data_IF_404670193376
#
_entry.id   IF_404670193376
#
_cell.length_a   1.000
_cell.length_b   1.000
_cell.length_c   1.000
_cell.angle_alpha   90.00
_cell.angle_beta   90.00
_cell.angle_gamma   90.00
#
_symmetry.space_group_name_H-M   'P 1'
#
loop_
_entity.id
_entity.type
_entity.pdbx_description
1 polymer ?
#
# COMPACT_ATOMS: atom_id res chain seq x y z
N UNK A 1 -3.66 16.61 19.05
CA UNK A 1 -3.44 14.80 18.52
C UNK A 1 -2.94 15.05 16.87
N UNK A 2 -2.43 15.77 16.23
CA UNK A 2 -2.04 16.01 15.01
C UNK A 2 -0.73 16.15 15.67
N UNK A 3 -0.14 17.12 16.55
CA UNK A 3 0.88 16.96 17.27
C UNK A 3 1.89 15.76 17.71
N UNK A 4 0.67 15.16 18.29
CA UNK A 4 1.20 14.35 19.63
C UNK A 4 1.15 13.33 18.10
N UNK A 5 0.63 12.87 17.20
CA UNK A 5 0.91 11.43 16.55
C UNK A 5 2.39 11.94 15.60
N UNK A 6 2.77 13.08 15.11
CA UNK A 6 3.80 13.94 14.88
C UNK A 6 4.78 13.14 15.81
N UNK A 7 4.80 13.88 16.87
CA UNK A 7 6.15 13.41 17.91
C UNK A 7 6.41 11.79 18.00
N UNK A 8 5.49 11.09 17.32
CA UNK A 8 5.69 9.37 17.35
C UNK A 8 6.18 8.49 16.30
N UNK A 9 5.97 9.52 14.69
CA UNK A 9 6.33 9.15 13.90
C UNK A 9 7.98 9.69 13.75
N UNK A 10 8.16 10.40 14.63
CA UNK A 10 9.79 11.41 14.66
C UNK A 10 10.34 10.09 15.65
N UNK A 11 9.61 9.55 16.64
CA UNK A 11 10.27 8.50 17.52
C UNK A 11 10.79 7.43 16.64
N UNK A 12 9.64 7.12 16.13
CA UNK A 12 9.59 5.19 14.98
C UNK A 12 10.71 5.84 14.06
N UNK A 13 10.64 7.12 13.33
CA UNK A 13 11.40 6.63 12.19
C UNK A 13 13.19 6.88 12.67
N UNK A 14 13.16 7.63 13.97
CA UNK A 14 15.02 7.29 14.39
C UNK A 14 15.01 6.18 14.75
N UNK A 15 14.35 5.43 15.00
CA UNK A 15 14.19 4.56 15.55
C UNK A 15 14.46 3.09 14.34
N UNK A 16 14.13 3.78 13.22
CA UNK A 16 14.04 2.88 12.19
C UNK A 16 15.23 3.17 11.04
N UNK A 17 15.79 4.41 10.90
CA UNK A 17 16.77 4.94 10.98
C UNK A 17 18.25 4.44 11.11
N UNK A 18 17.72 3.96 12.19
CA UNK A 18 19.10 3.07 13.05
C UNK A 18 19.24 1.59 12.68
N UNK A 19 18.38 0.94 12.50
CA UNK A 19 17.69 -0.09 12.03
C UNK A 19 18.64 -0.56 10.36
N UNK A 20 17.95 0.54 9.79
CA UNK A 20 18.23 0.62 8.29
C UNK A 20 19.90 0.57 8.06
N UNK A 21 20.89 1.53 9.14
CA UNK A 21 21.98 1.17 8.81
C UNK A 21 22.76 -0.28 9.42
N UNK A 22 21.88 -1.07 9.63
CA UNK A 22 22.74 -2.69 10.40
C UNK A 22 22.26 -3.65 9.10
N UNK A 23 20.79 -2.95 8.56
CA UNK A 23 20.53 -3.74 7.01
C UNK A 23 21.05 -3.53 5.89
N UNK A 24 21.01 -2.09 5.84
CA UNK A 24 22.15 -1.56 4.83
C UNK A 24 23.54 -1.30 5.33
N UNK A 25 24.03 -2.68 4.92
CA UNK A 25 25.64 -3.05 5.31
C UNK A 25 26.54 -2.83 4.07
N UNK A 26 27.81 -2.95 3.72
CA UNK A 26 28.39 -2.64 2.36
C UNK A 26 28.44 -3.81 1.77
N UNK A 27 28.41 -5.11 2.12
CA UNK A 27 28.24 -6.38 1.41
C UNK A 27 26.93 -6.74 0.66
N UNK A 28 26.08 -5.81 1.77
CA UNK A 28 24.36 -6.05 1.11
C UNK A 28 24.22 -5.24 0.14
N UNK A 29 24.74 -3.85 -0.24
CA UNK A 29 24.66 -3.49 -0.92
C UNK A 29 25.17 -3.43 -2.10
N UNK A 30 26.23 -4.20 -2.22
CA UNK A 30 27.11 -4.67 -3.35
C UNK A 30 26.17 -5.51 -3.84
N UNK A 31 26.06 -7.02 -3.04
CA UNK A 31 25.25 -7.65 -3.44
C UNK A 31 24.09 -7.31 -4.71
N UNK A 32 23.26 -6.25 -3.83
CA UNK A 32 22.06 -5.88 -4.36
C UNK A 32 21.86 -5.08 -5.79
N UNK A 33 23.50 -4.61 -6.21
CA UNK A 33 23.76 -4.58 -7.13
C UNK A 33 23.79 -5.04 -8.22
N UNK A 34 24.83 -6.36 -7.72
CA UNK A 34 24.64 -6.72 -8.65
C UNK A 34 23.69 -7.50 -9.31
N UNK A 35 22.86 -8.01 -8.11
CA UNK A 35 21.62 -8.72 -8.43
C UNK A 35 20.33 -7.99 -8.98
N UNK A 36 20.14 -6.60 -8.52
CA UNK A 36 19.15 -5.69 -8.80
C UNK A 36 20.06 -5.60 -11.15
N UNK A 37 21.18 -5.54 -11.10
CA UNK A 37 21.60 -5.15 -12.20
C UNK A 37 21.32 -6.15 -13.12
N UNK A 38 22.04 -7.60 -12.84
CA UNK A 38 21.70 -8.50 -13.64
C UNK A 38 20.47 -9.08 -13.73
N UNK A 39 19.36 -8.93 -13.01
CA UNK A 39 18.20 -9.50 -13.35
C UNK A 39 17.75 -8.01 -14.18
N UNK A 40 18.30 -7.06 -14.08
CA UNK A 40 17.77 -5.95 -15.23
C UNK A 40 17.85 -6.05 -16.34
N UNK A 41 19.27 -6.87 -16.94
CA UNK A 41 20.00 -7.21 -17.79
C UNK A 41 19.13 -8.04 -18.71
N UNK A 42 18.96 -9.30 -17.66
CA UNK A 42 18.00 -10.21 -18.09
C UNK A 42 16.32 -10.30 -18.53
N UNK A 43 15.79 -9.10 -17.75
CA UNK A 43 14.77 -8.63 -18.10
C UNK A 43 14.26 -7.88 -19.54
N UNK A 44 15.68 -6.94 -19.56
CA UNK A 44 15.90 -6.37 -20.77
C UNK A 44 15.68 -7.00 -21.71
N UNK A 45 16.59 -8.18 -21.92
CA UNK A 45 16.44 -9.05 -22.80
C UNK A 45 15.51 -9.85 -23.83
N UNK A 46 14.89 -10.24 -22.33
CA UNK A 46 13.65 -11.22 -22.41
C UNK A 46 12.50 -10.00 -22.76
N UNK A 47 11.94 -8.83 -22.85
CA UNK A 47 11.30 -8.06 -23.36
C UNK A 47 11.74 -7.64 -24.60
N UNK A 48 12.91 -7.87 -25.76
CA UNK A 48 13.45 -7.53 -26.68
C UNK A 48 12.67 -9.29 -27.39
N UNK A 49 12.65 -10.08 -26.68
CA UNK A 49 11.76 -10.83 -27.51
C UNK A 49 10.66 -11.99 -27.66
N UNK A 50 9.92 -11.02 -26.97
CA UNK A 50 8.49 -11.01 -27.19
C UNK A 50 7.72 -10.65 -27.95
N UNK A 51 6.67 -10.96 -28.63
CA UNK A 51 6.17 -10.66 -29.60
C UNK A 51 5.09 -9.21 -29.39
N UNK A 52 5.37 -7.91 -30.53
CA UNK A 52 4.39 -6.94 -29.88
C UNK A 52 3.18 -6.56 -30.47
N UNK A 53 2.05 -7.21 -30.37
CA UNK A 53 1.50 -7.09 -28.78
C UNK A 53 1.86 -8.70 -28.45
N UNK A 54 1.79 -8.33 -26.67
CA UNK A 54 1.71 -9.18 -26.16
C UNK A 54 0.62 -9.56 -25.34
N UNK A 55 -0.60 -9.83 -25.44
CA UNK A 55 -1.60 -9.70 -24.71
C UNK A 55 -1.69 -10.67 -23.27
N UNK A 56 -0.94 -11.55 -23.36
CA UNK A 56 -0.31 -11.82 -21.76
C UNK A 56 -0.10 -11.02 -21.12
N UNK A 57 0.97 -10.34 -21.44
CA UNK A 57 2.11 -9.21 -20.51
C UNK A 57 0.80 -9.06 -19.69
N UNK A 58 0.21 -8.11 -20.23
CA UNK A 58 -1.03 -7.09 -19.75
C UNK A 58 -1.85 -8.23 -18.14
N UNK A 59 -1.72 -9.37 -18.82
CA UNK A 59 -2.43 -10.64 -17.45
C UNK A 59 -1.51 -10.63 -16.24
N UNK A 60 0.15 -10.92 -16.75
CA UNK A 60 0.86 -11.10 -16.07
C UNK A 60 1.13 -9.48 -15.10
N UNK A 61 0.85 -8.36 -15.78
CA UNK A 61 1.05 -6.46 -15.15
C UNK A 61 -0.15 -7.07 -13.93
N UNK A 62 -1.36 -7.20 -14.48
CA UNK A 62 -2.28 -7.16 -13.56
C UNK A 62 -2.17 -7.78 -12.30
N UNK A 63 -1.51 -9.63 -12.83
CA UNK A 63 -1.48 -10.25 -11.19
C UNK A 63 -0.29 -9.75 -10.26
N UNK A 64 0.47 -8.88 -10.83
CA UNK A 64 1.67 -8.02 -9.96
C UNK A 64 1.22 -6.98 -9.33
N UNK A 65 0.27 -6.52 -10.13
CA UNK A 65 -0.05 -5.12 -9.49
C UNK A 65 -0.60 -5.30 -8.29
N UNK A 66 -1.64 -6.23 -8.32
CA UNK A 66 -2.79 -6.98 -7.44
C UNK A 66 -2.21 -7.26 -6.45
N UNK A 67 -0.99 -7.95 -6.36
CA UNK A 67 0.23 -8.94 -5.65
C UNK A 67 0.77 -7.30 -4.43
N UNK A 68 0.94 -6.17 -5.97
CA UNK A 68 2.08 -4.99 -5.04
C UNK A 68 0.76 -3.99 -3.90
N UNK A 69 -0.41 -4.35 -4.61
CA UNK A 69 -1.29 -3.29 -3.64
C UNK A 69 -1.69 -4.16 -2.43
N UNK A 70 -1.59 -5.42 -1.87
CA UNK A 70 -1.17 -6.02 -0.79
C UNK A 70 -0.21 -5.48 0.37
N UNK A 71 0.82 -5.35 0.09
CA UNK A 71 2.36 -4.52 0.40
C UNK A 71 1.87 -3.31 1.10
N UNK A 72 1.92 -3.85 2.56
CA UNK A 72 1.86 -2.23 3.12
C UNK A 72 0.88 -1.99 3.85
N UNK A 73 0.57 -1.89 5.38
CA UNK A 73 -0.17 -1.83 6.48
C UNK A 73 -0.56 -0.27 6.65
N UNK A 74 -1.61 -0.53 7.28
CA UNK A 74 -1.81 0.58 8.12
C UNK A 74 -1.13 0.65 9.80
N UNK A 75 -0.35 1.40 10.16
CA UNK A 75 0.32 1.64 10.99
C UNK A 75 0.09 3.28 11.71
N UNK A 76 -0.60 2.49 12.95
CA UNK A 76 -1.26 3.65 14.17
C UNK A 76 -0.60 4.19 14.92
N UNK A 77 0.54 3.68 15.18
CA UNK A 77 1.88 3.54 15.92
C UNK A 77 0.84 4.29 17.32
N UNK A 78 -0.06 3.50 17.81
CA UNK A 78 -0.77 2.95 18.85
C UNK A 78 0.39 1.97 20.37
N UNK A 79 0.49 2.27 21.00
CA UNK A 79 0.55 1.62 22.25
C UNK A 79 -0.15 1.31 23.17
N UNK A 80 0.63 0.22 24.34
CA UNK A 80 -0.34 -0.50 25.33
C UNK A 80 -1.19 0.39 25.90
N UNK A 81 -0.46 1.34 26.65
CA UNK A 81 -0.97 1.90 27.71
C UNK A 81 -1.85 3.21 27.08
N UNK A 82 -2.42 3.42 25.41
CA UNK A 82 -2.73 4.14 25.58
C UNK A 82 -4.38 3.60 25.43
N UNK A 83 -5.05 2.13 25.57
CA UNK A 83 -6.08 1.80 25.80
C UNK A 83 -7.04 2.97 27.34
N UNK A 84 -6.00 2.73 27.83
CA UNK A 84 -6.73 3.38 29.31
C UNK A 84 -6.18 5.21 29.02
N UNK A 85 -5.07 5.81 28.48
CA UNK A 85 -4.88 6.90 28.75
C UNK A 85 -5.54 7.74 27.82
N UNK A 86 -5.74 7.16 26.82
CA UNK A 86 -6.74 8.11 25.46
C UNK A 86 -8.33 7.59 25.33
N UNK A 87 -8.53 6.62 26.17
CA UNK A 87 -9.87 6.57 26.36
C UNK A 87 -10.47 7.85 26.36
N UNK A 88 -10.53 7.89 27.37
CA UNK A 88 -11.25 9.71 27.76
C UNK A 88 -11.66 10.75 26.27
N UNK A 89 -10.24 10.41 25.77
CA UNK A 89 -10.07 11.20 24.16
C UNK A 89 -10.06 10.67 23.22
N UNK A 90 -11.17 9.51 23.06
CA UNK A 90 -11.55 8.61 21.77
C UNK A 90 -12.15 9.69 20.81
N UNK A 91 -13.10 10.52 20.72
CA UNK A 91 -13.75 11.65 19.92
C UNK A 91 -12.56 12.31 19.28
N UNK A 92 -11.31 12.91 20.15
CA UNK A 92 -9.61 13.22 19.48
C UNK A 92 -9.25 12.49 18.17
N UNK A 93 -9.29 11.05 18.85
CA UNK A 93 -8.66 9.94 18.28
C UNK A 93 -9.21 9.91 16.88
N UNK A 94 -9.97 10.32 16.39
CA UNK A 94 -10.52 10.47 14.39
C UNK A 94 -9.36 11.08 13.95
N UNK A 95 -9.48 12.73 14.39
CA UNK A 95 -8.14 13.06 13.98
C UNK A 95 -6.54 12.75 14.35
N UNK A 96 -6.46 11.55 15.11
CA UNK A 96 -4.89 10.85 14.86
C UNK A 96 -5.15 9.94 14.08
N UNK A 97 -6.35 8.95 13.59
CA UNK A 97 -6.10 8.32 12.64
C UNK A 97 -5.98 8.73 11.18
N UNK A 98 -6.55 9.81 10.77
CA UNK A 98 -6.57 10.54 9.61
C UNK A 98 -5.03 10.82 9.35
N UNK A 99 -4.35 11.30 10.30
CA UNK A 99 -2.79 11.36 10.07
C UNK A 99 -1.82 10.32 10.16
N UNK A 100 -2.66 9.06 11.09
CA UNK A 100 -2.22 7.79 10.73
C UNK A 100 -2.01 7.10 9.38
N UNK A 101 -3.38 7.26 8.48
CA UNK A 101 -3.56 7.40 7.15
C UNK A 101 -2.49 7.73 6.28
N UNK A 102 -2.51 8.89 6.81
CA UNK A 102 -1.42 10.30 6.03
C UNK A 102 -0.17 9.83 5.62
N UNK A 103 0.19 9.01 7.42
CA UNK A 103 1.55 8.27 7.21
C UNK A 103 1.59 6.94 6.42
N UNK A 104 0.53 6.26 6.42
CA UNK A 104 0.46 4.86 6.26
C UNK A 104 0.67 4.93 4.64
N UNK A 105 0.50 5.74 4.07
CA UNK A 105 0.05 6.16 2.42
C UNK A 105 1.46 5.90 1.83
N UNK A 106 2.56 6.60 2.84
CA UNK A 106 4.27 7.01 2.51
C UNK A 106 4.98 6.08 1.81
N UNK A 107 4.97 4.93 3.08
CA UNK A 107 5.37 3.85 2.41
C UNK A 107 5.01 3.09 1.44
N UNK A 108 4.19 2.63 1.19
CA UNK A 108 3.00 1.82 -0.18
C UNK A 108 3.34 2.84 -1.48
N UNK A 109 2.96 4.55 -1.14
CA UNK A 109 3.74 5.17 -2.07
C UNK A 109 5.13 5.00 -2.99
N UNK A 110 6.10 4.72 -2.05
CA UNK A 110 7.15 4.63 -2.19
C UNK A 110 7.94 3.70 -3.15
N UNK A 111 6.61 1.91 -2.51
CA UNK A 111 6.86 0.77 -3.16
C UNK A 111 6.18 1.00 -4.47
N UNK A 112 5.17 1.43 -4.63
CA UNK A 112 4.23 1.52 -5.48
C UNK A 112 4.91 2.05 -6.92
N UNK A 113 5.48 3.44 -6.84
CA UNK A 113 6.69 3.67 -7.79
C UNK A 113 7.49 2.80 -8.26
N UNK A 114 8.19 2.18 -7.57
CA UNK A 114 9.29 1.34 -7.55
C UNK A 114 8.99 0.00 -8.64
N UNK A 115 7.70 -0.36 -8.38
CA UNK A 115 7.02 -1.89 -8.64
C UNK A 115 6.43 -1.28 -9.73
N UNK A 116 5.71 0.20 -10.35
CA UNK A 116 5.06 0.68 -11.36
C UNK A 116 6.17 0.57 -12.41
N UNK A 117 7.34 1.66 -12.55
CA UNK A 117 8.46 1.87 -13.09
C UNK A 117 9.03 -0.03 -14.00
N UNK A 118 9.35 -0.87 -13.22
CA UNK A 118 10.03 -2.04 -13.24
C UNK A 118 8.81 -2.47 -13.95
N UNK A 119 7.73 -2.31 -13.88
CA UNK A 119 6.71 -3.27 -14.51
C UNK A 119 6.18 -2.74 -15.95
N UNK A 120 6.67 -1.46 -16.23
CA UNK A 120 6.40 -0.14 -17.24
C UNK A 120 6.56 -0.55 -18.75
N UNK A 121 8.05 -1.33 -18.67
CA UNK A 121 8.17 -1.53 -20.17
C UNK A 121 7.71 -2.67 -20.74
N UNK A 122 7.30 -3.59 -19.67
CA UNK A 122 6.66 -4.39 -20.33
C UNK A 122 4.81 -4.25 -20.52
N UNK A 123 4.17 -3.79 -19.77
CA UNK A 123 2.89 -1.90 -20.30
C UNK A 123 2.91 -2.55 -21.64
N UNK A 124 4.12 -1.48 -21.78
CA UNK A 124 4.59 -0.62 -23.49
C UNK A 124 4.53 -2.01 -24.42
N UNK A 125 5.61 -3.32 -23.80
CA UNK A 125 5.12 -4.00 -24.59
C UNK A 125 3.81 -4.91 -24.73
N UNK A 126 3.14 -4.92 -24.30
CA UNK A 126 1.86 -6.18 -23.90
C UNK A 126 0.55 -4.74 -24.71
N UNK A 127 0.82 -3.83 -24.59
CA UNK A 127 -0.18 -3.00 -25.08
C UNK A 127 0.04 -1.70 -26.02
N UNK A 128 -0.21 -1.52 -27.33
CA UNK A 128 0.13 -0.65 -28.10
C UNK A 128 -0.37 0.90 -28.18
N UNK A 129 -1.42 0.50 -27.23
CA UNK A 129 -2.20 2.32 -26.73
C UNK A 129 -1.07 2.77 -25.56
N UNK A 130 -0.73 2.19 -24.72
CA UNK A 130 0.01 2.30 -23.51
C UNK A 130 1.60 2.75 -23.93
N UNK A 131 1.95 4.52 -23.33
CA UNK A 131 3.45 5.03 -23.70
C UNK A 131 3.90 5.24 -22.36
N UNK A 132 4.84 5.38 -22.38
CA UNK A 132 5.72 5.64 -20.84
C UNK A 132 5.36 6.68 -20.62
N UNK A 133 4.62 7.74 -21.34
CA UNK A 133 3.80 9.16 -20.46
C UNK A 133 2.40 8.60 -19.43
N UNK A 134 2.17 7.30 -19.92
CA UNK A 134 1.26 6.80 -19.15
C UNK A 134 1.62 6.42 -17.78
N UNK A 135 2.69 6.43 -17.30
CA UNK A 135 3.39 5.61 -15.91
C UNK A 135 2.68 6.41 -15.09
N UNK A 136 2.49 7.87 -14.93
CA UNK A 136 2.16 8.31 -14.46
C UNK A 136 0.41 8.24 -13.89
N UNK A 137 0.01 7.92 -15.23
CA UNK A 137 -1.52 7.64 -14.65
C UNK A 137 -1.74 6.47 -13.92
N UNK A 138 -1.01 5.28 -14.07
CA UNK A 138 -0.56 4.17 -13.63
C UNK A 138 -0.34 4.10 -12.09
N UNK A 139 0.68 4.72 -12.06
CA UNK A 139 1.45 5.44 -10.41
C UNK A 139 0.24 5.76 -9.21
N UNK A 140 -0.77 6.78 -9.98
CA UNK A 140 -2.00 7.86 -9.30
C UNK A 140 -3.03 6.64 -9.14
N UNK A 141 -3.19 5.75 -10.24
CA UNK A 141 -4.15 5.07 -10.38
C UNK A 141 -4.29 3.48 -8.83
N UNK A 142 -2.90 2.87 -8.86
CA UNK A 142 -2.46 2.12 -7.78
C UNK A 142 -2.34 2.87 -6.51
N UNK A 143 -1.98 4.23 -6.41
CA UNK A 143 -1.98 4.70 -5.47
C UNK A 143 -3.78 5.24 -4.64
N UNK A 144 -4.66 5.23 -5.81
CA UNK A 144 -5.81 5.78 -5.28
C UNK A 144 -6.11 4.15 -4.55
N UNK A 145 -6.47 3.25 -5.35
CA UNK A 145 -6.05 1.94 -5.36
C UNK A 145 -6.22 1.60 -3.77
N UNK A 146 -4.64 1.69 -3.34
CA UNK A 146 -4.25 1.69 -2.09
C UNK A 146 -4.62 2.36 -1.39
N UNK A 147 -4.80 3.42 -1.13
CA UNK A 147 -5.79 4.36 -0.45
C UNK A 147 -6.98 3.51 0.01
N UNK A 148 -7.60 3.38 -1.11
CA UNK A 148 -9.13 2.38 -0.56
C UNK A 148 -8.80 1.52 0.07
N UNK A 149 -7.86 0.53 -0.30
CA UNK A 149 -7.40 -0.67 0.28
C UNK A 149 -7.17 -0.07 2.20
N UNK A 150 -6.73 0.56 2.42
CA UNK A 150 -6.32 1.34 3.79
C UNK A 150 -7.36 1.54 4.87
N UNK A 151 -8.53 2.07 3.63
CA UNK A 151 -9.91 2.75 4.64
C UNK A 151 -10.70 0.98 4.63
N UNK A 152 -10.45 0.48 4.01
CA UNK A 152 -10.88 -1.42 4.39
C UNK A 152 -10.31 -1.85 6.13
N UNK A 153 -9.13 -1.03 5.51
CA UNK A 153 -8.65 -1.89 6.63
C UNK A 153 -8.84 -1.26 8.04
N UNK A 154 -8.95 0.05 8.37
CA UNK A 154 -9.46 0.79 9.35
C UNK A 154 -10.68 0.46 9.99
N UNK A 155 -11.50 -0.58 9.22
CA UNK A 155 -12.88 -0.87 9.71
C UNK A 155 -12.67 -1.74 10.92
N UNK A 156 -11.47 -2.28 10.65
CA UNK A 156 -11.09 -3.38 11.83
C UNK A 156 -10.75 -3.12 13.14
N UNK A 157 -10.73 -1.52 13.16
CA UNK A 157 -10.38 -0.73 14.48
C UNK A 157 -11.65 -0.03 15.01
N UNK A 158 -12.95 -0.97 14.38
CA UNK A 158 -14.04 -0.56 14.64
C UNK A 158 -15.14 -1.30 15.47
N UNK A 159 -16.01 -1.09 16.79
CA UNK A 159 -16.60 -2.51 17.29
C UNK A 159 -17.88 -2.70 16.01
N UNK A 160 -17.95 -3.53 16.08
CA UNK A 160 -18.65 -4.45 15.45
C UNK A 160 -18.86 -4.24 13.72
N UNK A 161 -17.59 -3.89 13.42
CA UNK A 161 -17.29 -3.70 11.42
C UNK A 161 -16.40 -5.11 11.50
N UNK A 162 -16.03 -5.89 12.20
CA UNK A 162 -15.17 -6.87 12.07
C UNK A 162 -15.74 -7.96 11.45
N UNK A 163 -16.66 -8.37 11.15
CA UNK A 163 -17.56 -9.51 9.92
C UNK A 163 -18.05 -8.89 9.23
N UNK A 164 -18.36 -7.35 8.85
CA UNK A 164 -18.47 -6.64 7.93
C UNK A 164 -16.99 -6.43 7.00
N UNK A 165 -16.23 -6.53 7.36
CA UNK A 165 -15.00 -6.36 7.14
C UNK A 165 -14.55 -7.69 5.37
N UNK A 166 -14.85 -8.80 6.02
CA UNK A 166 -14.87 -9.93 4.75
C UNK A 166 -15.74 -9.31 3.47
N UNK A 167 -16.53 -8.17 4.06
CA UNK A 167 -17.44 -8.05 2.52
C UNK A 167 -16.91 -7.18 2.08
N UNK A 168 -16.68 -5.96 2.68
CA UNK A 168 -15.68 -4.40 2.34
C UNK A 168 -14.56 -5.00 1.32
N UNK A 169 -13.80 -5.99 1.67
CA UNK A 169 -12.59 -6.24 1.36
C UNK A 169 -13.05 -7.02 0.40
N UNK A 170 -13.50 -8.28 -0.14
CA UNK A 170 -14.19 -8.65 -0.94
C UNK A 170 -14.94 -7.84 -1.95
N UNK A 171 -15.33 -7.25 -1.70
CA UNK A 171 -15.75 -5.80 -2.97
C UNK A 171 -14.69 -5.18 -3.35
N UNK A 172 -13.66 -5.09 -1.96
CA UNK A 172 -12.61 -3.87 -2.85
C UNK A 172 -11.77 -5.19 -3.72
N UNK A 173 -11.52 -6.35 -3.46
CA UNK A 173 -10.73 -6.68 -4.37
C UNK A 173 -11.40 -7.25 -5.34
N UNK A 174 -12.60 -7.62 -5.11
CA UNK A 174 -13.23 -7.36 -6.86
C UNK A 174 -13.16 -6.40 -7.90
N UNK A 175 -13.42 -5.27 -7.02
CA UNK A 175 -13.68 -3.60 -8.02
C UNK A 175 -12.52 -3.33 -8.60
N UNK A 176 -10.94 -3.20 -7.50
CA UNK A 176 -10.09 -2.90 -7.96
C UNK A 176 -9.34 -4.34 -8.92
N UNK A 177 -9.46 -5.71 -9.21
CA UNK A 177 -9.50 -6.55 -9.93
C UNK A 177 -9.89 -5.66 -11.28
N UNK A 178 -11.29 -5.36 -11.83
CA UNK A 178 -11.94 -5.26 -12.61
C UNK A 178 -11.30 -3.24 -13.20
N UNK A 179 -11.04 -2.57 -12.10
CA UNK A 179 -10.31 -1.72 -12.15
C UNK A 179 -9.13 -1.54 -13.05
N UNK A 180 -8.24 -2.41 -12.81
CA UNK A 180 -6.89 -2.46 -13.17
C UNK A 180 -7.01 -3.68 -14.68
N UNK A 181 -8.03 -4.39 -14.75
CA UNK A 181 -8.45 -5.00 -16.15
C UNK A 181 -8.93 -3.54 -17.38
N UNK A 182 -9.81 -3.01 -16.42
CA UNK A 182 -10.17 -2.07 -17.58
C UNK A 182 -9.13 -0.65 -18.09
N UNK A 183 -8.26 -0.96 -16.99
CA UNK A 183 -7.06 0.31 -17.39
C UNK A 183 -6.42 -0.10 -18.41
N UNK A 184 -5.94 -1.90 -17.87
CA UNK A 184 -4.71 -2.25 -18.80
C UNK A 184 -5.28 -2.85 -20.59
N UNK A 185 -6.60 -3.18 -20.03
CA UNK A 185 -7.04 -3.64 -21.79
C UNK A 185 -7.93 -3.01 -22.40
N UNK A 186 -8.36 -1.69 -21.63
CA UNK A 186 -9.04 -0.80 -22.52
C UNK A 186 -8.38 0.70 -22.78
N UNK A 187 -8.46 1.20 -21.65
CA UNK A 187 -8.28 2.60 -21.45
C UNK A 187 -7.57 3.46 -19.96
N UNK A 188 -6.22 3.77 -19.93
CA UNK A 188 -6.04 3.94 -18.60
C UNK A 188 -6.86 5.14 -17.71
N UNK A 189 -6.85 5.96 -18.43
CA UNK A 189 -8.32 7.04 -18.39
C UNK A 189 -9.39 6.62 -17.47
N UNK A 190 -10.12 5.64 -17.81
CA UNK A 190 -11.17 4.99 -17.87
C UNK A 190 -11.04 4.51 -16.04
N UNK A 191 -9.94 3.57 -16.50
CA UNK A 191 -9.34 3.07 -15.26
C UNK A 191 -9.09 4.31 -14.10
N UNK A 192 -8.56 5.33 -14.55
CA UNK A 192 -8.79 6.05 -13.14
C UNK A 192 -9.75 6.54 -13.30
N UNK A 193 -10.82 7.07 -13.46
CA UNK A 193 -12.12 7.66 -13.24
C UNK A 193 -13.01 6.79 -12.30
N UNK A 194 -12.97 5.25 -12.31
CA UNK A 194 -13.05 4.58 -11.36
C UNK A 194 -12.25 4.18 -10.45
N UNK A 195 -11.12 4.24 -10.32
CA UNK A 195 -10.35 4.77 -8.98
C UNK A 195 -10.81 5.45 -8.08
N UNK A 196 -11.59 6.78 -8.93
CA UNK A 196 -11.60 8.06 -7.95
C UNK A 196 -13.07 7.50 -7.29
N UNK A 197 -14.02 7.44 -8.12
CA UNK A 197 -15.31 6.32 -7.26
C UNK A 197 -15.25 5.82 -6.34
N UNK A 198 -14.27 4.67 -6.98
CA UNK A 198 -14.13 3.55 -6.22
C UNK A 198 -13.86 4.13 -4.41
N UNK A 199 -12.55 4.59 -4.48
CA UNK A 199 -11.81 5.47 -3.17
C UNK A 199 -12.94 6.72 -2.71
N UNK A 200 -13.73 7.49 -3.16
CA UNK A 200 -14.95 7.68 -2.56
C UNK A 200 -15.69 7.34 -2.11
N UNK A 201 -16.06 6.18 -2.71
CA UNK A 201 -17.24 5.31 -2.17
C UNK A 201 -16.23 4.26 -0.69
N UNK A 202 -15.48 4.12 -0.73
CA UNK A 202 -14.85 3.67 0.12
C UNK A 202 -15.18 4.40 1.75
N UNK A 203 -14.67 5.93 1.24
CA UNK A 203 -14.30 6.78 2.36
C UNK A 203 -15.62 7.25 2.65
N UNK A 204 -16.78 7.36 1.91
CA UNK A 204 -18.03 7.33 2.39
C UNK A 204 -18.90 6.45 3.44
N UNK A 205 -18.56 5.18 3.09
CA UNK A 205 -19.24 3.83 3.97
C UNK A 205 -18.22 3.39 4.91
N UNK A 206 -16.78 3.79 4.66
CA UNK A 206 -16.35 3.02 5.87
C UNK A 206 -15.88 4.53 6.81
N UNK A 207 -15.39 5.43 6.28
CA UNK A 207 -15.32 6.48 7.18
C UNK A 207 -16.14 7.49 7.37
N UNK A 208 -16.88 8.18 6.95
CA UNK A 208 -17.93 9.19 6.92
C UNK A 208 -18.76 8.93 7.84
N UNK A 209 -19.51 7.83 7.20
CA UNK A 209 -20.92 7.30 8.00
C UNK A 209 -20.58 6.33 9.13
N UNK A 210 -19.30 5.92 9.37
CA UNK A 210 -19.22 4.69 10.45
C UNK A 210 -19.12 5.84 11.74
N UNK A 211 -19.78 5.57 12.81
CA UNK A 211 -19.96 6.20 14.06
C UNK A 211 -19.78 5.52 14.84
N UNK A 212 -19.39 4.03 14.48
CA UNK A 212 -18.92 3.47 15.86
C UNK A 212 -17.68 3.62 16.93
N UNK A 213 -17.82 2.98 17.77
CA UNK A 213 -16.69 3.20 18.92
C UNK A 213 -15.48 2.31 18.38
N UNK A 214 -14.30 3.21 18.88
CA UNK A 214 -12.74 2.01 18.44
C UNK A 214 -12.78 0.73 19.25
N UNK A 215 -12.31 0.15 18.64
CA UNK A 215 -12.00 -1.03 19.48
C UNK A 215 -10.58 -1.24 19.94
N UNK A 216 -10.25 -0.28 21.05
CA UNK A 216 -8.37 0.27 21.46
C UNK A 216 -7.61 -1.10 21.43
N UNK A 217 -8.23 -2.02 22.08
CA UNK A 217 -7.83 -3.82 21.82
C UNK A 217 -7.34 -3.99 20.82
N UNK A 218 -8.12 -3.89 19.58
CA UNK A 218 -7.72 -4.22 18.58
C UNK A 218 -6.93 -3.28 17.76
N UNK A 219 -6.77 -2.42 17.82
CA UNK A 219 -6.11 -1.28 17.36
C UNK A 219 -4.31 -1.80 17.94
N UNK A 220 -4.43 -2.08 19.13
CA UNK A 220 -3.06 -1.96 19.43
C UNK A 220 -2.40 -3.22 19.22
N UNK A 221 -3.09 -4.30 18.96
CA UNK A 221 -2.93 -5.92 18.89
C UNK A 221 -2.40 -5.80 17.21
N UNK A 222 -2.64 -5.41 16.46
CA UNK A 222 -2.49 -4.95 15.02
C UNK A 222 -1.40 -4.42 15.36
N UNK A 223 -1.15 -3.47 15.37
CA UNK A 223 0.30 -2.74 15.80
C UNK A 223 1.17 -3.22 16.39
N UNK A 224 1.01 -4.05 17.38
CA UNK A 224 2.01 -4.63 17.77
C UNK A 224 2.61 -5.89 17.01
N UNK A 225 1.41 -6.82 16.24
CA UNK A 225 1.72 -7.50 15.64
C UNK A 225 2.22 -6.68 13.96
N UNK A 226 1.66 -5.79 14.02
CA UNK A 226 2.73 -5.06 12.51
C UNK A 226 4.18 -4.97 12.98
N UNK A 227 4.53 -4.65 14.34
CA UNK A 227 5.78 -4.21 14.98
C UNK A 227 6.74 -5.32 14.90
N UNK A 228 6.00 -6.73 16.05
CA UNK A 228 6.77 -7.59 16.02
C UNK A 228 7.29 -8.36 14.47
N UNK A 229 6.12 -8.44 13.44
CA UNK A 229 7.24 -8.91 12.01
C UNK A 229 8.00 -8.22 11.16
N UNK A 230 8.10 -7.03 11.49
CA UNK A 230 9.62 -5.99 11.07
C UNK A 230 9.93 -6.49 12.02
N UNK A 231 10.59 -5.91 13.37
CA UNK A 231 11.69 -6.58 13.93
C UNK A 231 12.03 -8.32 13.48
N UNK A 232 10.98 -9.28 13.60
CA UNK A 232 11.67 -10.51 13.19
C UNK A 232 12.60 -10.13 11.78
N UNK A 233 11.89 -8.88 10.57
CA UNK A 233 12.78 -9.26 9.52
C UNK A 233 14.26 -8.71 9.97
N UNK A 234 13.93 -7.59 10.94
CA UNK A 234 15.62 -6.85 10.71
C UNK A 234 16.27 -7.39 11.05
N UNK A 235 16.18 -8.59 12.28
CA UNK A 235 16.97 -9.22 12.79
C UNK A 235 17.27 -10.64 11.72
N UNK A 236 16.50 -11.04 10.80
CA UNK A 236 17.06 -11.74 9.60
C UNK A 236 18.30 -11.10 9.26
N UNK A 237 18.78 -9.53 9.34
CA UNK A 237 19.94 -9.43 8.91
C UNK A 237 20.84 -8.94 9.76
N UNK A 238 20.52 -9.11 10.96
CA UNK A 238 21.43 -8.02 12.28
C UNK A 238 22.47 -9.72 12.88
#
# INVERSE_FOLDING_TARGET
MKQFFQQRVAKHQKKMQRYLRYVINDHFALTMTFLVGGLGFYYADLLKTLPSPFPLGNVIVLVFWLMTLHLGHFASLTQLPDAVFLLPKERAMRQYLVQAFLYSCYLPFGLLILTTAFSMPLVVVASAKATFQSTAFFILLLWILKASHLFVQQLDFYQGMRPKRWQFYSLWLSSSTAILAVSLFYTYLLGLALAIIQVGSFYLFTWKKNTARLDWERLIQVEQSRLHRLYQFIHLFT
#
